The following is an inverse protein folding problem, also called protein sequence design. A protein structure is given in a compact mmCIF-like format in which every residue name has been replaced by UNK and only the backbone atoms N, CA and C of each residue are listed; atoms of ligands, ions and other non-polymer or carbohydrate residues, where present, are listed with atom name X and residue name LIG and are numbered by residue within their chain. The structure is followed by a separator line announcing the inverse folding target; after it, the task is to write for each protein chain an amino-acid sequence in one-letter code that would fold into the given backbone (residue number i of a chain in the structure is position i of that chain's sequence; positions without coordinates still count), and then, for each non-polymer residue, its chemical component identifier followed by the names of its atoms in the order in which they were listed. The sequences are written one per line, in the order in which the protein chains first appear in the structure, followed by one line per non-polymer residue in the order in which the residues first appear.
data_IF_116836198515
#
_entry.id   IF_116836198515
#
_cell.length_a   1.000
_cell.length_b   1.000
_cell.length_c   1.000
_cell.angle_alpha   90.00
_cell.angle_beta   90.00
_cell.angle_gamma   90.00
#
_symmetry.space_group_name_H-M   'P 1'
#
loop_
_entity.id
_entity.type
_entity.pdbx_description
1 polymer ?
#
# COMPACT_ATOMS: atom_id res chain seq x y z
N UNK A 1 -9.76 -13.67 12.79
CA UNK A 1 -8.94 -13.70 11.71
C UNK A 1 -8.90 -15.64 11.24
N UNK A 2 -9.65 -16.44 11.83
CA UNK A 2 -10.02 -18.11 11.36
C UNK A 2 -10.05 -17.93 9.80
N UNK A 3 -9.71 -16.96 8.88
CA UNK A 3 -10.32 -16.91 7.83
C UNK A 3 -9.35 -18.00 7.04
N UNK A 4 -10.56 -18.83 5.89
CA UNK A 4 -10.03 -19.53 4.14
C UNK A 4 -8.77 -18.95 3.97
N UNK A 5 -8.41 -17.63 3.71
CA UNK A 5 -7.26 -16.98 3.51
C UNK A 5 -6.32 -16.66 3.86
N UNK A 6 -6.56 -16.82 5.47
CA UNK A 6 -5.52 -16.57 6.06
C UNK A 6 -3.79 -17.49 6.45
N UNK A 7 -2.64 -17.27 6.44
CA UNK A 7 -1.87 -18.44 6.97
C UNK A 7 -1.74 -18.91 7.90
N UNK A 8 -1.45 -17.78 8.98
CA UNK A 8 -0.89 -18.32 10.28
C UNK A 8 -2.33 -17.37 11.33
N UNK A 9 -2.81 -16.52 10.85
CA UNK A 9 -3.18 -15.81 11.85
C UNK A 9 -2.40 -14.96 12.95
N UNK A 10 -1.37 -14.80 12.31
CA UNK A 10 -0.53 -13.80 13.69
C UNK A 10 -0.25 -12.57 12.68
N UNK A 11 -0.10 -11.70 13.91
CA UNK A 11 0.47 -10.09 13.39
C UNK A 11 2.11 -9.95 12.38
N UNK A 12 2.12 -8.96 12.27
CA UNK A 12 3.89 -9.19 11.51
C UNK A 12 3.84 -9.23 9.82
N UNK A 13 2.82 -10.43 9.65
CA UNK A 13 3.42 -10.56 7.95
C UNK A 13 1.30 -10.12 7.10
N UNK A 14 1.46 -9.92 6.01
CA UNK A 14 0.37 -10.34 5.22
C UNK A 14 -0.15 -10.87 5.74
N UNK A 15 -0.05 -12.38 5.95
CA UNK A 15 -0.86 -13.74 6.23
C UNK A 15 -1.60 -13.81 5.80
N UNK A 16 -1.90 -13.68 4.17
CA UNK A 16 -2.36 -14.60 3.22
C UNK A 16 -1.86 -15.62 2.78
N UNK A 17 -2.36 -16.53 2.59
CA UNK A 17 -1.96 -17.72 1.96
C UNK A 17 -1.65 -18.07 0.57
N UNK A 18 -0.64 -18.34 0.15
CA UNK A 18 0.09 -18.86 -1.75
C UNK A 18 -1.30 -18.63 -2.38
N UNK A 19 -2.36 -19.53 -1.87
CA UNK A 19 -3.26 -19.91 -3.12
C UNK A 19 -4.60 -18.71 -3.10
N UNK A 20 -4.69 -17.78 -1.80
CA UNK A 20 -5.69 -16.78 -1.60
C UNK A 20 -5.61 -15.42 -2.25
N UNK A 21 -4.56 -15.07 -3.21
CA UNK A 21 -4.76 -13.99 -3.10
C UNK A 21 -5.71 -13.70 -4.72
N UNK A 22 -5.94 -14.38 -5.01
CA UNK A 22 -6.89 -14.66 -6.56
C UNK A 22 -8.31 -14.69 -5.98
N UNK A 23 -8.42 -15.25 -4.75
CA UNK A 23 -9.83 -15.41 -4.08
C UNK A 23 -10.05 -13.87 -3.44
N UNK A 24 -9.04 -13.52 -2.73
CA UNK A 24 -8.97 -11.92 -2.31
C UNK A 24 -9.89 -11.31 -3.29
N UNK A 25 -9.01 -11.28 -4.42
CA UNK A 25 -9.14 -10.00 -5.32
C UNK A 25 -10.55 -10.60 -6.19
N UNK A 26 -11.01 -11.83 -5.89
CA UNK A 26 -12.65 -11.82 -6.91
C UNK A 26 -13.38 -11.18 -5.50
N UNK A 27 -13.09 -11.56 -4.25
CA UNK A 27 -14.15 -11.21 -3.28
C UNK A 27 -14.16 -9.49 -3.28
N UNK A 28 -12.96 -9.15 -3.18
CA UNK A 28 -13.07 -7.42 -3.24
C UNK A 28 -13.95 -6.78 -4.46
N UNK A 29 -13.57 -7.46 -6.00
CA UNK A 29 -14.16 -7.22 -7.14
C UNK A 29 -15.56 -7.03 -7.01
N UNK A 30 -16.12 -8.38 -6.08
CA UNK A 30 -17.58 -9.08 -6.02
C UNK A 30 -18.67 -8.05 -5.18
N UNK A 31 -17.56 -7.78 -3.88
CA UNK A 31 -18.21 -6.24 -2.76
C UNK A 31 -18.03 -5.00 -3.39
N UNK A 32 -16.97 -4.69 -4.28
CA UNK A 32 -17.41 -3.77 -4.85
C UNK A 32 -18.33 -3.01 -5.66
N UNK A 33 -18.63 -4.07 -6.79
CA UNK A 33 -19.89 -4.53 -8.11
C UNK A 33 -20.84 -4.54 -6.66
N UNK A 34 -21.28 -5.39 -5.98
CA UNK A 34 -22.47 -5.54 -4.91
C UNK A 34 -22.92 -3.71 -4.68
N UNK A 35 -22.28 -3.39 -4.26
CA UNK A 35 -22.28 -2.19 -3.05
C UNK A 35 -22.94 -1.23 -4.72
N UNK A 36 -22.03 -1.12 -5.45
CA UNK A 36 -22.64 -0.45 -6.80
C UNK A 36 -23.63 -0.81 -6.98
N UNK A 37 -24.43 -2.25 -6.78
CA UNK A 37 -25.56 -2.27 -7.73
C UNK A 37 -26.86 -2.49 -6.90
N UNK A 38 -26.35 -2.34 -5.39
CA UNK A 38 -27.67 -2.85 -4.80
C UNK A 38 -27.29 -1.10 -3.54
N UNK A 39 -26.52 -0.50 -3.86
CA UNK A 39 -26.55 0.89 -2.73
C UNK A 39 -25.90 2.03 -3.78
N UNK A 40 -25.89 2.03 -5.12
CA UNK A 40 -25.56 3.06 -6.23
C UNK A 40 -24.21 3.78 -5.31
N UNK A 41 -23.41 2.79 -4.98
CA UNK A 41 -22.14 4.01 -4.57
C UNK A 41 -21.30 2.95 -5.39
N UNK A 42 -20.84 4.22 -5.68
CA UNK A 42 -19.29 3.75 -6.38
C UNK A 42 -17.92 4.17 -6.19
N UNK A 43 -16.98 3.34 -5.97
CA UNK A 43 -15.35 2.96 -5.38
C UNK A 43 -14.65 4.25 -6.77
N UNK A 44 -13.85 5.01 -6.53
CA UNK A 44 -12.85 5.88 -7.11
C UNK A 44 -11.96 5.08 -7.20
N UNK A 45 -11.41 4.78 -5.87
CA UNK A 45 -10.14 4.37 -5.54
C UNK A 45 -10.27 3.32 -4.55
N UNK A 46 -9.45 2.24 -4.06
CA UNK A 46 -9.07 1.15 -3.47
C UNK A 46 -7.42 1.18 -3.20
N UNK A 47 -7.63 1.16 -2.09
CA UNK A 47 -6.04 0.77 -1.65
C UNK A 47 -6.20 -0.52 -0.82
N UNK A 48 -5.78 -1.78 -1.41
CA UNK A 48 -5.15 -3.04 -0.84
C UNK A 48 -5.11 -3.38 1.22
N UNK A 49 -4.20 -2.37 1.35
CA UNK A 49 -3.41 -2.92 2.44
C UNK A 49 -3.13 -0.70 3.18
N UNK A 50 -2.95 -0.93 4.61
CA UNK A 50 -2.59 0.03 5.21
C UNK A 50 -1.55 0.09 6.29
N UNK A 51 -0.78 0.82 5.70
CA UNK A 51 0.47 0.84 6.92
C UNK A 51 1.18 -0.96 6.35
N UNK A 52 1.78 -0.78 5.25
CA UNK A 52 2.68 -2.37 5.22
C UNK A 52 3.90 -2.36 5.90
N UNK A 53 4.74 -1.53 5.78
CA UNK A 53 5.53 -1.18 6.39
C UNK A 53 5.87 -1.12 7.77
N UNK A 54 4.56 -1.81 8.64
CA UNK A 54 4.53 -1.89 9.54
C UNK A 54 4.25 -3.07 10.59
N UNK A 55 5.45 -3.36 11.55
CA UNK A 55 5.48 -4.78 12.22
C UNK A 55 4.23 -5.00 13.16
N UNK A 56 2.87 -4.91 12.66
CA UNK A 56 1.58 -5.21 14.00
C UNK A 56 1.48 -6.59 14.04
N UNK A 57 1.60 -6.49 15.47
CA UNK A 57 1.69 -8.26 15.54
C UNK A 57 0.13 -8.51 15.83
N UNK A 58 -0.55 -8.28 16.19
CA UNK A 58 -2.01 -8.33 16.32
C UNK A 58 -2.22 -8.48 17.82
N UNK A 59 -1.20 -8.70 18.95
CA UNK A 59 -1.52 -9.19 19.69
C UNK A 59 -1.59 -8.25 20.80
N UNK A 60 -2.62 -7.85 21.28
CA UNK A 60 -2.86 -6.58 22.08
C UNK A 60 -2.85 -5.52 21.27
N UNK A 61 -3.32 -5.47 20.12
CA UNK A 61 -3.11 -4.03 19.71
C UNK A 61 -3.78 -2.86 19.95
N UNK A 62 -3.10 -1.79 19.95
CA UNK A 62 -3.45 -0.48 20.42
C UNK A 62 -3.86 0.03 18.95
N UNK A 63 -2.91 -0.27 17.72
CA UNK A 63 -3.65 0.38 16.46
C UNK A 63 -3.30 -0.86 15.54
N UNK A 64 -4.13 -0.56 14.28
CA UNK A 64 -4.30 -1.47 13.02
C UNK A 64 -3.26 -1.07 11.78
N UNK A 65 -2.74 -1.71 11.13
CA UNK A 65 -2.32 -2.17 9.96
C UNK A 65 -2.05 -3.58 9.10
N UNK A 66 -1.87 -3.04 7.84
CA UNK A 66 -2.20 -4.37 7.01
C UNK A 66 -0.23 -4.91 6.48
N UNK A 67 0.47 -5.63 7.95
CA UNK A 67 2.17 -5.40 7.30
C UNK A 67 2.01 -6.69 6.15
N UNK A 68 3.10 -5.92 5.51
CA UNK A 68 3.36 -6.93 4.05
C UNK A 68 4.96 -6.67 3.32
N UNK A 69 5.40 -6.74 3.05
CA UNK A 69 6.61 -6.99 1.99
C UNK A 69 5.90 -6.61 0.96
N UNK A 70 7.29 -5.60 0.36
CA UNK A 70 6.78 -5.40 -1.36
C UNK A 70 6.21 -6.17 -2.21
N UNK A 71 6.87 -7.39 -2.04
CA UNK A 71 6.45 -8.92 -2.70
C UNK A 71 5.12 -8.79 -2.76
N UNK A 72 4.90 -8.85 -1.29
CA UNK A 72 3.68 -9.24 -1.21
C UNK A 72 2.21 -8.61 -1.77
N UNK A 73 2.27 -7.51 -1.36
CA UNK A 73 1.98 -5.58 -1.60
C UNK A 73 1.71 -5.74 -3.20
N UNK A 74 2.65 -6.21 -3.89
CA UNK A 74 2.63 -6.02 -5.46
C UNK A 74 1.83 -7.09 -6.15
N UNK A 75 2.34 -8.68 -5.51
CA UNK A 75 1.33 -9.81 -5.93
C UNK A 75 -0.47 -9.60 -5.36
N UNK A 76 -0.60 -8.68 -4.43
CA UNK A 76 -2.37 -8.56 -3.91
C UNK A 76 -2.51 -7.53 -5.37
N UNK A 77 -1.59 -6.37 -5.20
CA UNK A 77 -2.54 -5.44 -6.75
C UNK A 77 -2.23 -6.01 -7.48
N UNK A 78 -1.53 -6.55 -8.53
CA UNK A 78 -1.25 -7.68 -9.18
C UNK A 78 -2.70 -8.31 -9.73
N UNK A 79 -2.94 -9.21 -8.66
CA UNK A 79 -4.19 -9.65 -8.53
C UNK A 79 -5.47 -8.89 -8.47
N UNK A 80 -5.90 -8.19 -7.87
CA UNK A 80 -6.66 -7.04 -7.78
C UNK A 80 -6.85 -6.42 -9.23
N UNK A 81 -5.19 -6.25 -9.81
CA UNK A 81 -5.54 -5.52 -11.18
C UNK A 81 -5.79 -6.19 -12.14
N UNK A 82 -5.38 -7.55 -12.43
CA UNK A 82 -6.24 -8.83 -13.20
C UNK A 82 -8.08 -9.11 -13.06
N UNK A 83 -8.34 -9.05 -11.96
CA UNK A 83 -9.71 -9.07 -11.69
C UNK A 83 -10.48 -8.10 -12.00
N UNK A 84 -10.09 -6.92 -11.69
CA UNK A 84 -10.74 -5.73 -12.23
C UNK A 84 -10.68 -5.25 -13.61
N UNK A 85 -10.05 -5.47 -14.55
CA UNK A 85 -9.28 -5.90 -15.99
C UNK A 85 -10.54 -6.95 -16.26
N UNK A 86 -11.00 -7.98 -15.43
CA UNK A 86 -11.74 -8.88 -15.77
C UNK A 86 -13.13 -8.22 -15.82
N UNK A 87 -13.20 -7.70 -14.97
CA UNK A 87 -14.81 -7.34 -14.42
C UNK A 87 -14.96 -6.31 -15.08
N UNK A 88 -14.11 -5.72 -15.94
CA UNK A 88 -14.30 -3.94 -16.14
C UNK A 88 -14.60 -2.91 -15.53
N UNK A 89 -14.26 -2.71 -14.21
CA UNK A 89 -14.44 -2.31 -12.73
C UNK A 89 -13.44 -0.82 -13.25
N UNK A 90 -13.80 0.34 -12.76
CA UNK A 90 -13.01 1.59 -13.31
C UNK A 90 -12.51 2.05 -11.99
N UNK A 91 -12.31 1.72 -11.01
CA UNK A 91 -11.90 1.92 -9.58
C UNK A 91 -10.39 1.90 -9.90
N UNK A 92 -9.60 2.88 -9.46
CA UNK A 92 -8.30 2.88 -9.14
C UNK A 92 -7.34 2.20 -8.24
N UNK A 93 -7.02 1.08 -8.36
CA UNK A 93 -5.77 0.45 -7.31
C UNK A 93 -5.05 1.08 -6.70
N UNK A 94 -4.90 2.27 -6.15
CA UNK A 94 -3.87 2.58 -5.39
C UNK A 94 -2.78 2.11 -4.21
N UNK A 95 -1.80 2.61 -4.40
CA UNK A 95 -0.33 1.69 -3.53
C UNK A 95 0.18 2.70 -2.90
N UNK A 96 1.06 2.61 -1.65
CA UNK A 96 0.91 1.55 -0.77
C UNK A 96 0.03 1.89 1.00
N UNK A 97 -0.08 3.27 1.42
CA UNK A 97 -0.17 3.39 2.40
C UNK A 97 0.59 3.09 3.39
N UNK A 98 1.87 3.24 3.24
CA UNK A 98 2.72 3.44 3.68
C UNK A 98 2.96 4.25 5.44
N UNK A 99 3.34 4.03 6.41
CA UNK A 99 3.08 4.66 7.79
C UNK A 99 4.15 6.03 7.50
N UNK A 100 5.42 6.28 6.76
CA UNK A 100 6.17 7.39 6.51
C UNK A 100 6.76 7.15 5.72
N UNK A 101 7.35 8.46 4.91
CA UNK A 101 7.98 8.99 3.66
C UNK A 101 9.29 8.44 3.31
N UNK A 102 9.57 7.87 4.64
CA UNK A 102 11.00 7.23 4.66
C UNK A 102 11.38 5.83 3.84
N UNK A 103 9.81 5.02 4.17
CA UNK A 103 9.77 3.77 3.37
C UNK A 103 9.81 4.19 2.00
N UNK A 104 8.95 4.71 1.73
CA UNK A 104 8.97 5.26 0.22
C UNK A 104 10.51 5.62 -0.76
N UNK A 105 11.60 6.23 0.23
CA UNK A 105 12.96 6.69 -0.35
C UNK A 105 14.00 5.77 0.30
N UNK A 106 14.08 4.94 1.08
CA UNK A 106 14.89 4.48 1.92
C UNK A 106 14.65 2.62 2.02
N UNK A 107 16.14 1.97 2.56
CA UNK A 107 15.48 1.16 3.52
C UNK A 107 15.12 1.20 4.73
N UNK A 108 13.60 0.42 4.86
CA UNK A 108 13.22 0.43 6.02
C UNK A 108 14.26 -0.16 7.35
N UNK A 109 14.20 0.31 8.11
CA UNK A 109 15.35 0.51 9.53
C UNK A 109 15.75 -1.04 9.76
N UNK A 110 14.83 -2.04 9.98
CA UNK A 110 14.96 -3.36 10.45
C UNK A 110 14.40 -4.78 9.38
N UNK A 111 13.78 -4.06 8.28
CA UNK A 111 13.54 -4.66 7.16
C UNK A 111 13.51 -4.16 5.62
N UNK A 112 14.63 -4.32 5.05
CA UNK A 112 14.75 -4.09 3.74
C UNK A 112 13.81 -4.74 2.36
N UNK A 113 12.72 -5.49 2.91
CA UNK A 113 11.68 -5.69 2.39
C UNK A 113 10.57 -4.88 2.42
N UNK A 114 10.53 -3.91 3.05
CA UNK A 114 9.37 -2.85 2.87
C UNK A 114 9.93 -2.11 2.75
N UNK A 115 11.24 -1.50 2.39
CA UNK A 115 11.53 -0.11 2.38
C UNK A 115 11.82 0.19 0.59
N UNK A 116 12.24 1.34 0.13
CA UNK A 116 12.20 1.96 -1.52
C UNK A 116 11.20 1.59 -2.51
N UNK A 117 10.14 2.01 -1.64
CA UNK A 117 8.71 1.11 -2.23
C UNK A 117 8.36 2.25 -3.23
N UNK A 118 8.83 3.35 -3.94
CA UNK A 118 9.19 4.15 -5.32
C UNK A 118 9.71 2.94 -5.93
N UNK A 119 10.81 2.92 -5.90
CA UNK A 119 11.56 1.96 -6.64
C UNK A 119 10.97 0.69 -7.08
N UNK A 120 10.84 -0.12 -5.86
CA UNK A 120 10.17 -1.13 -6.31
C UNK A 120 9.40 -1.08 -7.12
N UNK A 121 8.13 -0.08 -6.88
CA UNK A 121 6.61 -0.36 -7.71
C UNK A 121 7.00 0.18 -8.76
N UNK A 122 8.10 1.27 -8.98
CA UNK A 122 7.12 1.61 -10.29
C UNK A 122 9.00 1.90 -11.10
N UNK A 123 9.51 1.27 -10.80
CA UNK A 123 11.61 1.34 -11.86
C UNK A 123 11.17 -0.30 -12.86
N UNK A 124 11.31 0.12 -13.76
CA UNK A 124 10.94 -1.15 -15.08
C UNK A 124 12.09 -2.30 -14.30
N UNK A 125 12.96 -2.07 -13.44
CA UNK A 125 14.02 -2.91 -13.12
C UNK A 125 13.69 -3.91 -12.34
N UNK A 126 12.37 -3.56 -11.76
CA UNK A 126 11.84 -4.68 -10.46
C UNK A 126 10.81 -5.24 -11.04
N UNK A 127 11.14 -5.85 -11.82
CA UNK A 127 10.55 -6.96 -12.64
C UNK A 127 9.47 -7.72 -11.81
N UNK A 128 9.76 -7.78 -10.73
CA UNK A 128 8.72 -9.05 -10.40
C UNK A 128 7.69 -7.89 -9.07
N UNK A 129 7.72 -6.85 -9.03
CA UNK A 129 7.21 -6.07 -8.20
C UNK A 129 6.48 -4.88 -8.84
N UNK A 130 7.29 -4.39 -10.26
CA UNK A 130 6.89 -3.12 -11.13
C UNK A 130 5.02 -3.39 -11.54
N UNK A 131 4.63 -2.43 -10.95
CA UNK A 131 3.12 -1.90 -10.97
C UNK A 131 2.91 -1.31 -12.16
N UNK A 132 3.35 -0.37 -12.73
CA UNK A 132 3.40 0.71 -14.01
C UNK A 132 2.05 0.43 -15.24
N UNK A 133 2.46 -0.80 -15.22
CA UNK A 133 1.74 -1.40 -16.43
C UNK A 133 0.84 -2.09 -16.28
N UNK A 134 0.26 -1.96 -14.63
CA UNK A 134 -1.48 -3.20 -14.07
C UNK A 134 -2.21 -2.07 -14.62
N UNK A 135 -3.38 -3.07 -14.93
CA UNK A 135 -4.85 -2.05 -15.55
C UNK A 135 -4.78 -1.80 -14.24
N UNK A 136 -5.37 -0.39 -13.81
CA UNK A 136 -6.79 0.57 -13.03
C UNK A 136 -5.26 1.51 -11.80
N UNK A 137 -3.65 0.91 -11.79
CA UNK A 137 -2.91 1.20 -11.32
C UNK A 137 -2.41 2.50 -11.96
N UNK A 138 -3.00 3.74 -11.19
CA UNK A 138 -2.40 5.51 -12.10
C UNK A 138 -1.10 5.36 -11.44
N UNK A 139 -0.13 6.67 -11.74
CA UNK A 139 0.90 6.67 -11.28
C UNK A 139 1.30 7.75 -10.50
N UNK A 140 0.30 7.23 -8.84
CA UNK A 140 0.34 7.16 -7.88
C UNK A 140 0.70 6.82 -7.03
N UNK A 141 1.63 7.28 -5.79
CA UNK A 141 2.23 6.56 -4.85
C UNK A 141 1.22 7.14 -3.56
N UNK A 142 0.57 6.80 -2.10
CA UNK A 142 0.14 7.68 -1.47
C UNK A 142 1.14 6.62 0.17
N UNK A 143 1.22 7.72 0.98
CA UNK A 143 1.74 7.33 2.37
C UNK A 143 1.39 8.33 3.51
N UNK A 144 1.08 7.63 4.49
CA UNK A 144 0.86 8.77 5.78
C UNK A 144 2.42 9.50 6.20
N UNK A 145 2.38 10.60 6.80
CA UNK A 145 3.99 11.60 6.88
C UNK A 145 4.38 11.28 8.50
N UNK A 146 3.78 10.48 9.43
CA UNK A 146 4.50 9.82 10.87
C UNK A 146 5.77 9.81 11.11
N UNK A 147 6.23 10.27 12.02
CA UNK A 147 8.00 10.06 12.56
C UNK A 147 8.37 10.75 11.29
N UNK A 148 8.11 12.09 10.69
CA UNK A 148 8.46 12.59 9.51
C UNK A 148 8.06 14.11 9.52
N UNK A 149 7.71 14.66 10.69
CA UNK A 149 7.00 15.99 11.23
C UNK A 149 8.43 16.93 11.91
N UNK A 150 9.06 15.87 12.27
CA UNK A 150 10.13 17.27 13.29
C UNK A 150 11.81 16.18 13.15
N UNK A 151 12.71 17.06 13.11
CA UNK A 151 12.62 18.68 13.23
C UNK A 151 12.39 19.41 12.14
N UNK A 152 12.17 20.75 12.13
CA UNK A 152 11.88 21.15 10.48
C UNK A 152 12.94 21.22 9.83
N UNK A 153 13.90 21.42 9.84
CA UNK A 153 15.21 21.01 8.44
C UNK A 153 15.02 19.47 8.08
N UNK A 154 14.71 18.67 8.77
CA UNK A 154 14.55 17.46 8.50
C UNK A 154 13.36 16.73 7.69
N UNK A 155 12.50 17.39 8.23
CA UNK A 155 10.75 17.21 7.16
C UNK A 155 11.07 17.86 6.21
N UNK A 156 11.44 18.93 6.28
CA UNK A 156 12.47 19.79 4.88
C UNK A 156 12.95 18.98 3.68
N UNK A 157 14.05 18.39 4.17
CA UNK A 157 14.90 17.61 3.69
C UNK A 157 14.27 16.23 2.70
N UNK A 158 13.50 15.61 3.74
CA UNK A 158 12.85 14.70 3.19
C UNK A 158 11.46 14.47 2.20
N UNK A 159 10.96 15.71 2.56
CA UNK A 159 9.59 16.34 0.93
C UNK A 159 10.65 16.67 0.25
N UNK A 160 11.59 17.21 0.32
CA UNK A 160 12.53 17.45 -0.90
C UNK A 160 12.99 16.75 -2.28
N UNK A 161 13.48 15.17 -1.47
CA UNK A 161 13.94 13.89 -1.59
C UNK A 161 12.90 13.58 -2.15
N UNK A 162 11.46 13.64 -1.73
CA UNK A 162 10.43 12.44 -2.40
C UNK A 162 10.04 13.49 -3.54
N UNK A 163 10.18 14.76 -3.42
CA UNK A 163 9.74 15.51 -4.73
C UNK A 163 10.53 14.99 -5.84
N UNK A 164 12.03 15.31 -5.66
CA UNK A 164 12.72 15.12 -6.80
C UNK A 164 12.59 13.40 -6.84
N UNK A 165 12.35 12.56 -6.09
CA UNK A 165 12.41 11.00 -6.56
C UNK A 165 10.86 10.42 -7.58
N UNK A 166 10.13 11.31 -6.67
CA UNK A 166 8.61 11.50 -7.33
C UNK A 166 8.60 12.04 -8.95
N UNK A 167 9.45 13.05 -8.98
CA UNK A 167 9.87 13.75 -10.26
C UNK A 167 10.81 12.64 -11.60
N UNK A 168 11.47 11.99 -11.20
CA UNK A 168 12.50 11.15 -11.23
C UNK A 168 11.38 10.18 -11.90
N UNK A 169 10.20 9.22 -11.52
CA UNK A 169 9.25 8.11 -11.86
C UNK A 169 8.21 8.78 -12.16
N UNK A 170 7.99 10.23 -12.49
CA UNK A 170 6.58 10.11 -13.34
C UNK A 170 5.59 10.44 -12.39
N UNK A 171 5.86 10.35 -11.18
CA UNK A 171 4.80 9.79 -10.34
C UNK A 171 4.39 10.98 -9.44
N UNK A 172 2.96 11.23 -9.35
CA UNK A 172 2.38 11.48 -7.70
C UNK A 172 2.33 11.49 -7.27
N UNK A 173 2.36 12.25 -5.47
CA UNK A 173 2.00 11.71 -4.36
C UNK A 173 0.84 12.29 -3.40
N UNK A 174 0.44 11.48 -2.35
CA UNK A 174 -1.07 11.73 -2.05
C UNK A 174 -0.51 11.31 -0.19
N UNK A 175 -0.80 12.20 0.44
CA UNK A 175 -1.05 11.66 1.87
C UNK A 175 -2.34 11.45 1.79
N UNK A 176 -2.43 10.59 2.84
CA UNK A 176 -3.52 10.12 2.84
C UNK A 176 -4.27 10.01 4.27
N UNK A 177 -3.15 9.91 4.97
CA UNK A 177 -3.20 9.97 6.87
C UNK A 177 -2.36 11.20 7.44
N UNK A 178 -2.84 11.64 8.15
CA UNK A 178 -2.23 12.56 9.54
C UNK A 178 -2.44 12.63 10.59
N UNK A 179 -1.75 12.74 11.57
CA UNK A 179 -2.60 12.80 12.62
C UNK A 179 -1.34 13.70 13.47
N UNK A 180 -1.47 15.20 14.01
CA UNK A 180 -0.82 15.61 14.42
C UNK A 180 -0.53 14.54 16.39
N UNK A 181 0.74 14.08 16.72
CA UNK A 181 0.64 13.40 17.93
C UNK A 181 1.24 14.56 18.84
N UNK A 182 1.26 14.10 19.99
CA UNK A 182 2.31 14.80 21.14
C UNK A 182 3.49 14.44 21.29
N UNK A 183 4.25 12.97 20.23
CA UNK A 183 5.78 14.06 19.85
C UNK A 183 6.21 14.71 18.59
N UNK A 184 5.27 15.34 18.44
CA UNK A 184 5.51 16.44 16.78
C UNK A 184 5.39 17.42 17.49
N UNK A 185 5.68 18.26 18.67
CA UNK A 185 5.91 19.49 19.22
C UNK A 185 7.33 19.44 19.37
#
# INVERSE_FOLDING_TARGET
KNGWATNTGRGGTINLRDDAYDKVARFTAKVMRGIGQHDSIHFDYLCPVNEPDGHWNWIGPKQEGSPATNVEVARLAKAISKEFKRQRLQTKIMVNESSNLLCLLRTHETDWQRGYQIRTFFSKDSIRTYLGNSYGIPNVIMAHSYWTNTPIKEMRRIREELRDTLRHYGLRYWQTELCIMDNDK
#
